data_IF_064265103165
#
_entry.id   IF_064265103165
#
_cell.length_a   1.000
_cell.length_b   1.000
_cell.length_c   1.000
_cell.angle_alpha   90.00
_cell.angle_beta   90.00
_cell.angle_gamma   90.00
#
_symmetry.space_group_name_H-M   'P 1'
#
loop_
_entity.id
_entity.type
_entity.pdbx_description
1 polymer ?
#
# COMPACT_ATOMS: atom_id res chain seq x y z
N UNK A 1 48.43 -50.03 20.89
CA UNK A 1 48.25 -51.12 19.62
C UNK A 1 46.72 -51.13 19.95
N UNK A 2 46.93 -51.17 18.38
CA UNK A 2 47.83 -50.82 16.85
C UNK A 2 46.25 -50.53 16.26
N UNK A 3 47.03 -49.32 15.01
CA UNK A 3 48.81 -48.80 14.51
C UNK A 3 47.98 -47.83 13.68
N UNK A 4 49.06 -47.96 12.64
CA UNK A 4 48.81 -46.51 11.53
C UNK A 4 48.89 -47.89 10.22
N UNK A 5 48.18 -47.91 9.37
CA UNK A 5 48.95 -47.79 7.64
C UNK A 5 48.16 -47.01 6.85
N UNK A 6 49.35 -46.28 6.25
CA UNK A 6 48.54 -45.75 4.76
C UNK A 6 49.24 -46.55 3.55
N UNK A 7 48.15 -47.00 2.96
CA UNK A 7 48.45 -47.62 1.53
C UNK A 7 48.84 -46.31 0.41
N UNK A 8 49.23 -46.65 -0.44
CA UNK A 8 49.29 -45.95 -1.63
C UNK A 8 48.21 -46.27 -2.90
N UNK A 9 48.44 -45.41 -4.04
CA UNK A 9 48.56 -45.11 -5.50
C UNK A 9 47.64 -45.88 -6.51
N UNK A 10 47.48 -45.12 -7.46
CA UNK A 10 46.55 -45.65 -8.99
C UNK A 10 45.30 -45.81 -9.07
N UNK A 11 45.11 -44.29 -9.25
CA UNK A 11 44.41 -44.11 -10.70
C UNK A 11 43.47 -45.57 -11.81
N UNK A 12 42.60 -44.53 -12.19
CA UNK A 12 42.00 -45.08 -13.58
C UNK A 12 41.29 -46.38 -14.02
N UNK A 13 39.75 -46.57 -13.89
CA UNK A 13 39.26 -46.47 -14.88
C UNK A 13 37.45 -47.29 -14.51
N UNK A 14 36.40 -46.30 -15.26
CA UNK A 14 35.34 -47.07 -15.48
C UNK A 14 34.31 -45.49 -15.69
N UNK A 15 34.66 -45.14 -16.69
CA UNK A 15 33.27 -45.33 -18.07
C UNK A 15 31.80 -44.91 -17.43
N UNK A 16 31.98 -43.75 -18.62
CA UNK A 16 30.60 -42.78 -18.68
C UNK A 16 29.78 -43.83 -19.34
N UNK A 17 28.68 -44.05 -18.88
CA UNK A 17 27.67 -44.93 -19.79
C UNK A 17 25.98 -45.01 -18.76
N UNK A 18 25.59 -44.21 -19.32
CA UNK A 18 23.73 -44.72 -18.64
C UNK A 18 22.61 -44.28 -17.65
N UNK A 19 22.73 -43.11 -17.05
CA UNK A 19 21.46 -42.66 -16.41
C UNK A 19 20.35 -42.13 -17.44
N UNK A 20 19.46 -42.71 -17.46
CA UNK A 20 17.85 -42.02 -18.98
C UNK A 20 17.47 -40.47 -18.09
N UNK A 21 17.70 -39.73 -18.88
CA UNK A 21 16.58 -38.48 -18.32
C UNK A 21 15.02 -38.90 -18.50
N UNK A 22 14.39 -38.60 -17.52
CA UNK A 22 12.61 -38.12 -17.06
C UNK A 22 12.67 -37.56 -15.12
N UNK A 23 11.80 -36.48 -15.45
CA UNK A 23 11.87 -35.96 -14.15
C UNK A 23 10.79 -36.16 -13.31
N UNK A 24 10.37 -35.63 -12.03
CA UNK A 24 11.33 -34.52 -11.55
C UNK A 24 10.68 -34.48 -9.53
N UNK A 25 11.17 -33.38 -8.99
CA UNK A 25 11.40 -33.12 -7.56
C UNK A 25 12.09 -34.41 -6.59
N UNK A 26 13.08 -33.61 -6.17
CA UNK A 26 13.79 -34.11 -4.71
C UNK A 26 13.93 -32.30 -4.04
N UNK A 27 13.44 -32.45 -3.43
CA UNK A 27 13.64 -31.53 -2.21
C UNK A 27 15.05 -31.23 -1.80
N UNK A 28 15.74 -30.64 -2.59
CA UNK A 28 17.72 -30.20 -1.85
C UNK A 28 17.52 -29.72 -0.92
N UNK A 29 17.21 -30.33 0.29
CA UNK A 29 17.66 -29.22 1.48
C UNK A 29 18.66 -28.64 1.75
N UNK A 30 18.18 -27.17 2.02
CA UNK A 30 19.35 -25.58 1.62
C UNK A 30 21.14 -26.30 2.81
N UNK A 31 21.02 -27.07 3.47
CA UNK A 31 22.49 -27.69 4.13
C UNK A 31 23.39 -28.51 3.30
N UNK A 32 22.60 -28.66 1.84
CA UNK A 32 23.85 -29.67 1.42
C UNK A 32 24.11 -28.94 0.01
N UNK A 33 23.73 -27.60 -0.31
CA UNK A 33 24.26 -26.63 -0.95
C UNK A 33 25.49 -26.17 -0.20
N UNK A 34 25.48 -25.33 0.89
CA UNK A 34 26.20 -25.17 1.65
C UNK A 34 27.89 -25.72 1.64
N UNK A 35 27.67 -27.22 1.44
CA UNK A 35 28.78 -27.89 1.84
C UNK A 35 29.57 -28.04 0.10
N UNK A 36 28.86 -28.34 -0.61
CA UNK A 36 29.32 -28.16 -2.17
C UNK A 36 29.86 -27.19 -2.84
N UNK A 37 29.52 -26.23 -2.41
CA UNK A 37 30.10 -24.78 -3.18
C UNK A 37 31.92 -24.76 -2.15
N UNK A 38 32.10 -25.53 -1.03
CA UNK A 38 33.62 -25.64 -0.60
C UNK A 38 34.51 -26.26 -1.17
N UNK A 39 33.74 -26.89 -2.57
CA UNK A 39 35.30 -27.53 -3.17
C UNK A 39 35.57 -27.42 -4.55
N UNK A 40 34.25 -26.20 -4.91
CA UNK A 40 34.71 -26.11 -6.20
C UNK A 40 35.64 -24.86 -6.88
N UNK A 41 36.12 -24.32 -7.15
CA UNK A 41 37.50 -23.45 -7.58
C UNK A 41 36.92 -23.08 -9.29
N UNK A 42 35.83 -23.27 -9.72
CA UNK A 42 35.03 -22.69 -10.75
C UNK A 42 35.07 -20.99 -10.60
N UNK A 43 35.19 -20.28 -11.27
CA UNK A 43 35.58 -18.60 -10.56
C UNK A 43 33.35 -17.90 -11.09
N UNK A 44 33.14 -18.69 -12.10
CA UNK A 44 31.93 -18.82 -12.00
C UNK A 44 31.07 -18.99 -10.80
N UNK A 45 30.69 -19.92 -10.44
CA UNK A 45 30.15 -20.51 -9.40
C UNK A 45 30.64 -19.97 -8.19
N UNK A 46 31.98 -19.53 -7.76
CA UNK A 46 32.31 -18.63 -6.65
C UNK A 46 31.76 -17.31 -6.67
N UNK A 47 31.90 -16.62 -7.74
CA UNK A 47 31.37 -15.14 -8.01
C UNK A 47 29.66 -15.03 -8.21
N UNK A 48 28.94 -16.40 -8.08
CA UNK A 48 28.00 -16.33 -7.82
C UNK A 48 27.24 -17.09 -6.34
N UNK A 49 27.72 -16.98 -5.75
CA UNK A 49 28.74 -17.58 -3.96
C UNK A 49 28.45 -16.04 -3.55
N UNK A 50 29.64 -15.30 -3.74
CA UNK A 50 29.54 -13.99 -3.62
C UNK A 50 28.99 -12.98 -3.37
N UNK A 51 27.68 -12.95 -4.97
CA UNK A 51 27.14 -12.09 -5.01
C UNK A 51 25.90 -12.80 -3.68
N UNK A 52 25.57 -13.71 -3.99
CA UNK A 52 24.39 -14.35 -3.31
C UNK A 52 24.71 -13.77 -1.78
N UNK A 53 25.89 -13.75 -1.24
CA UNK A 53 26.22 -13.78 -0.06
C UNK A 53 26.07 -12.40 0.50
N UNK A 54 26.39 -11.33 -0.33
CA UNK A 54 26.64 -9.93 -0.61
C UNK A 54 24.92 -9.61 -0.56
N UNK A 55 24.24 -9.72 -1.12
CA UNK A 55 22.61 -10.02 -1.37
C UNK A 55 22.12 -10.71 0.07
N UNK A 56 22.42 -11.52 0.47
CA UNK A 56 21.84 -11.73 2.02
C UNK A 56 22.29 -10.65 3.03
N UNK A 57 23.61 -10.41 2.87
CA UNK A 57 24.35 -9.79 3.89
C UNK A 57 23.19 -7.98 4.36
N UNK A 58 23.84 -7.36 3.25
CA UNK A 58 22.32 -6.19 2.86
C UNK A 58 20.83 -6.41 3.06
N UNK A 59 20.09 -7.53 2.87
CA UNK A 59 18.86 -7.48 3.17
C UNK A 59 18.86 -7.81 4.95
N UNK A 60 19.88 -7.87 5.38
CA UNK A 60 19.57 -8.24 6.94
C UNK A 60 19.98 -7.04 7.25
N UNK A 61 21.11 -6.52 7.12
CA UNK A 61 21.51 -4.85 6.87
C UNK A 61 20.31 -3.85 7.42
N UNK A 62 19.76 -4.08 6.18
CA UNK A 62 18.15 -3.08 5.62
C UNK A 62 17.35 -3.35 6.50
N UNK A 63 16.82 -4.59 7.50
CA UNK A 63 15.99 -5.46 8.25
C UNK A 63 16.41 -4.49 9.59
N UNK A 64 17.78 -4.69 9.80
CA UNK A 64 17.85 -4.20 10.90
C UNK A 64 17.63 -2.59 10.90
N UNK A 65 18.47 -2.01 10.30
CA UNK A 65 17.91 -0.47 9.84
C UNK A 65 16.10 0.07 10.16
N UNK A 66 15.34 -0.67 9.48
CA UNK A 66 13.88 -0.88 9.50
C UNK A 66 13.55 -0.85 11.06
N UNK A 67 14.15 -1.60 11.93
CA UNK A 67 13.92 -2.26 13.03
C UNK A 67 14.12 -1.29 13.73
N UNK A 68 15.17 -0.54 13.60
CA UNK A 68 15.52 0.64 14.45
C UNK A 68 14.81 2.11 14.04
N UNK A 69 14.28 2.21 12.91
CA UNK A 69 13.39 3.48 12.57
C UNK A 69 11.66 3.12 13.34
N UNK A 70 11.48 1.89 13.17
CA UNK A 70 10.51 1.71 13.89
C UNK A 70 10.05 1.67 15.35
N UNK A 71 11.25 1.38 15.69
CA UNK A 71 11.12 1.37 16.85
C UNK A 71 11.51 3.03 17.74
N UNK A 72 12.43 3.32 16.84
CA UNK A 72 12.39 5.09 17.26
C UNK A 72 10.84 6.26 16.88
N UNK A 73 10.31 5.53 16.21
CA UNK A 73 8.64 5.51 16.01
C UNK A 73 7.82 5.13 17.18
N UNK A 74 7.99 4.51 17.40
CA UNK A 74 7.39 3.59 18.73
C UNK A 74 7.40 4.52 20.29
N UNK A 75 8.59 4.82 20.44
CA UNK A 75 8.79 5.71 21.41
C UNK A 75 9.14 7.40 21.41
N UNK A 76 8.20 7.58 20.20
CA UNK A 76 8.23 9.03 20.03
C UNK A 76 6.89 9.35 19.85
N UNK A 77 5.99 8.59 19.50
CA UNK A 77 4.59 8.45 18.91
C UNK A 77 3.81 7.73 19.92
N UNK A 78 2.24 8.04 20.18
CA UNK A 78 1.16 7.50 20.88
C UNK A 78 -0.19 7.26 20.04
N UNK A 79 -0.57 6.33 19.01
CA UNK A 79 -1.78 6.24 18.11
C UNK A 79 -2.66 6.91 18.40
N UNK A 80 -3.09 7.14 20.30
CA UNK A 80 -3.91 7.37 20.62
C UNK A 80 -4.36 9.30 20.67
N UNK A 81 -3.15 9.83 20.22
CA UNK A 81 -2.79 11.48 20.64
C UNK A 81 -2.46 11.71 19.13
N UNK A 82 -3.29 13.27 18.62
CA UNK A 82 -3.30 13.71 17.11
C UNK A 82 -2.26 14.38 17.17
N UNK A 83 -1.56 14.61 16.12
CA UNK A 83 -0.29 14.84 16.54
C UNK A 83 -0.40 16.15 15.78
N UNK A 84 -0.65 17.33 16.72
CA UNK A 84 -0.62 18.43 16.17
C UNK A 84 0.50 19.77 16.44
N UNK A 85 1.19 19.93 15.56
CA UNK A 85 2.31 20.90 15.41
C UNK A 85 2.08 22.12 14.95
N UNK A 86 1.29 22.75 16.04
CA UNK A 86 0.67 24.08 15.79
C UNK A 86 -0.49 24.78 15.16
N UNK A 87 -0.72 23.57 14.25
CA UNK A 87 -1.95 23.66 13.65
C UNK A 87 -2.88 22.79 13.46
N UNK A 88 -3.89 22.57 12.37
CA UNK A 88 -4.80 20.81 12.19
C UNK A 88 -3.54 20.29 11.61
N UNK A 89 -4.32 19.10 12.14
CA UNK A 89 -3.38 17.62 10.86
C UNK A 89 -3.99 17.65 9.60
N UNK A 90 -2.90 18.11 8.24
CA UNK A 90 -3.62 18.08 7.26
C UNK A 90 -3.97 16.69 6.33
N UNK A 91 -4.76 16.64 5.92
CA UNK A 91 -4.89 15.40 5.67
C UNK A 91 -5.32 15.70 3.76
N UNK A 92 -4.97 15.01 3.18
CA UNK A 92 -5.10 15.26 1.63
C UNK A 92 -5.62 13.69 1.09
N UNK A 93 -6.82 14.01 1.06
CA UNK A 93 -7.35 12.60 0.20
C UNK A 93 -8.08 12.30 -1.36
N UNK A 94 -7.71 11.95 -1.81
CA UNK A 94 -8.16 11.18 -3.15
C UNK A 94 -9.13 9.54 -3.62
N UNK A 95 -8.92 9.62 -4.57
CA UNK A 95 -9.41 8.17 -4.96
C UNK A 95 -9.68 7.18 -6.46
N UNK A 96 -9.07 6.32 -6.24
CA UNK A 96 -8.90 6.20 -7.50
C UNK A 96 -9.85 4.50 -7.56
N UNK A 97 -11.29 5.08 -8.49
CA UNK A 97 -12.03 4.32 -8.86
C UNK A 97 -11.87 3.15 -9.66
N UNK A 98 -11.65 1.92 -9.12
CA UNK A 98 -11.44 0.38 -9.50
C UNK A 98 -12.86 -0.17 -10.84
N UNK A 99 -13.95 0.25 -10.17
CA UNK A 99 -15.08 -0.20 -11.10
C UNK A 99 -16.67 -0.24 -10.39
N UNK A 100 -17.58 0.24 -11.09
CA UNK A 100 -18.82 0.39 -10.56
C UNK A 100 -19.50 -1.12 -10.89
N UNK A 101 -19.65 -1.51 -9.67
CA UNK A 101 -20.10 -3.25 -9.42
C UNK A 101 -21.82 -3.44 -9.61
N UNK A 102 -22.60 -2.41 -9.16
CA UNK A 102 -23.99 -2.73 -8.97
C UNK A 102 -24.37 -0.96 -9.22
N UNK A 103 -25.42 -0.86 -9.88
CA UNK A 103 -26.46 0.58 -9.51
C UNK A 103 -27.80 -0.32 -9.74
N UNK A 104 -28.73 0.16 -8.25
CA UNK A 104 -30.01 -0.44 -7.88
C UNK A 104 -30.73 0.97 -8.32
N UNK A 105 -31.40 1.02 -9.32
CA UNK A 105 -32.07 2.25 -9.61
C UNK A 105 -33.83 2.15 -8.63
N UNK A 106 -33.89 1.06 -7.88
CA UNK A 106 -35.24 0.79 -7.34
C UNK A 106 -34.91 0.82 -5.31
N UNK A 107 -33.67 0.60 -5.24
CA UNK A 107 -33.33 1.14 -3.96
C UNK A 107 -32.36 2.67 -4.02
N UNK A 108 -31.89 2.97 -4.92
CA UNK A 108 -31.18 4.35 -4.84
C UNK A 108 -29.95 3.93 -3.96
N UNK A 109 -29.08 3.33 -4.72
CA UNK A 109 -27.87 2.30 -4.28
C UNK A 109 -27.31 2.49 -5.31
N UNK A 110 -26.12 2.67 -5.18
CA UNK A 110 -24.39 2.35 -6.05
C UNK A 110 -23.36 1.60 -5.46
N UNK A 111 -22.82 0.53 -5.79
CA UNK A 111 -21.71 -0.09 -5.19
C UNK A 111 -20.43 0.06 -6.05
N UNK A 112 -19.57 0.75 -5.74
CA UNK A 112 -18.20 0.84 -6.03
C UNK A 112 -17.17 0.04 -5.60
N UNK A 113 -16.15 -0.47 -5.94
CA UNK A 113 -14.69 -0.72 -5.63
C UNK A 113 -13.46 0.90 -6.10
N UNK A 114 -13.20 1.03 -4.77
CA UNK A 114 -12.23 2.36 -5.11
C UNK A 114 -11.25 1.79 -4.11
N UNK A 115 -10.00 2.56 -4.06
CA UNK A 115 -8.77 2.65 -3.58
C UNK A 115 -9.14 3.82 -2.87
N UNK A 116 -8.87 4.24 -1.84
CA UNK A 116 -9.22 5.55 -1.04
C UNK A 116 -7.91 6.06 -0.59
N UNK A 117 -7.01 6.64 -0.99
CA UNK A 117 -5.33 7.45 -1.03
C UNK A 117 -5.86 8.37 0.31
N UNK A 118 -5.41 7.73 1.47
CA UNK A 118 -5.39 9.00 2.65
C UNK A 118 -4.00 9.46 2.98
N UNK A 119 -3.64 10.74 2.99
CA UNK A 119 -2.20 11.03 2.71
C UNK A 119 -2.14 11.85 4.28
N UNK A 120 -1.69 11.64 5.38
CA UNK A 120 -1.02 12.78 6.36
C UNK A 120 0.64 12.82 6.99
N UNK A 121 0.72 14.00 7.32
CA UNK A 121 1.87 14.23 8.03
C UNK A 121 1.83 14.23 9.52
N UNK A 122 2.72 13.20 10.14
CA UNK A 122 2.98 13.10 11.76
C UNK A 122 5.18 13.77 12.02
N UNK A 123 5.05 14.45 12.30
CA UNK A 123 6.69 15.18 12.59
C UNK A 123 7.09 14.16 13.63
N UNK A 124 6.57 13.74 14.61
CA UNK A 124 7.01 12.87 15.34
C UNK A 124 7.73 11.51 14.92
N UNK A 125 6.85 10.88 13.44
CA UNK A 125 7.60 10.20 13.00
C UNK A 125 8.80 10.03 11.95
N UNK A 126 9.28 11.58 12.08
CA UNK A 126 10.04 11.40 10.97
C UNK A 126 11.69 11.28 12.00
N UNK A 127 12.75 10.52 10.89
CA UNK A 127 13.92 10.33 11.23
C UNK A 127 14.77 11.10 10.25
N UNK A 128 14.54 12.35 9.86
CA UNK A 128 15.58 12.91 9.15
C UNK A 128 16.56 13.75 9.98
N UNK A 129 16.49 14.08 11.00
CA UNK A 129 17.12 15.06 12.10
C UNK A 129 18.32 13.14 12.67
N UNK A 130 18.38 12.18 12.91
CA UNK A 130 18.73 11.21 13.16
C UNK A 130 19.72 10.73 12.25
N UNK A 131 19.30 10.66 10.78
CA UNK A 131 20.49 10.64 9.56
C UNK A 131 21.20 11.50 9.28
N UNK A 132 20.87 13.10 9.65
CA UNK A 132 21.86 14.20 9.63
C UNK A 132 22.92 13.79 10.81
N UNK A 133 22.67 13.05 11.47
CA UNK A 133 23.81 13.49 12.33
C UNK A 133 25.20 12.17 12.44
N UNK A 134 24.67 11.01 11.67
CA UNK A 134 25.57 10.25 11.05
C UNK A 134 26.86 10.48 10.16
N UNK A 135 25.95 11.43 9.12
CA UNK A 135 26.38 11.85 7.95
C UNK A 135 27.44 12.74 7.87
N UNK A 136 28.48 12.39 9.14
CA UNK A 136 29.91 13.60 9.37
C UNK A 136 30.43 12.77 7.97
N UNK A 137 30.10 11.89 7.63
CA UNK A 137 30.82 11.48 6.15
C UNK A 137 29.45 11.74 5.00
N UNK A 138 30.34 12.71 4.08
CA UNK A 138 29.76 12.95 2.58
C UNK A 138 29.25 11.97 1.95
N UNK A 139 28.36 11.54 1.20
CA UNK A 139 28.33 10.43 -0.15
C UNK A 139 27.61 8.76 0.12
N UNK A 140 26.23 8.77 0.01
CA UNK A 140 25.76 7.46 -0.53
C UNK A 140 25.71 6.79 1.17
N UNK A 141 25.45 6.71 2.23
CA UNK A 141 25.32 5.80 3.17
C UNK A 141 24.33 4.43 2.79
N UNK A 142 24.89 3.37 2.74
CA UNK A 142 23.53 2.39 2.07
C UNK A 142 22.46 2.30 2.98
N UNK A 143 22.70 2.59 4.16
CA UNK A 143 21.86 2.52 5.57
C UNK A 143 20.56 3.36 5.77
N UNK A 144 20.40 3.69 4.36
CA UNK A 144 19.15 5.05 4.46
C UNK A 144 17.87 4.56 4.10
N UNK A 145 17.09 4.21 5.37
CA UNK A 145 15.85 3.81 5.10
C UNK A 145 15.07 4.94 4.69
N UNK A 146 14.71 5.17 4.10
CA UNK A 146 13.75 5.61 3.22
C UNK A 146 12.30 5.70 3.52
N UNK A 147 11.67 4.82 4.07
CA UNK A 147 10.61 4.56 4.04
C UNK A 147 10.54 3.11 4.47
N UNK A 148 9.31 2.77 5.30
CA UNK A 148 8.66 1.44 5.90
C UNK A 148 7.40 1.70 5.83
N UNK A 149 7.24 -0.03 6.25
CA UNK A 149 5.66 -0.40 6.03
C UNK A 149 5.08 -0.82 7.24
N UNK A 150 4.06 -0.67 7.77
CA UNK A 150 3.64 -1.04 9.17
C UNK A 150 1.83 -0.72 9.44
N UNK A 151 1.32 -1.77 10.40
CA UNK A 151 0.08 -1.99 10.23
C UNK A 151 -0.27 -0.27 10.78
N UNK A 152 -1.43 -0.22 10.06
CA UNK A 152 -1.78 1.36 10.32
C UNK A 152 -2.89 1.41 11.93
N UNK A 153 -3.21 0.28 12.19
CA UNK A 153 -3.62 0.09 14.15
C UNK A 153 -2.51 0.78 14.91
N UNK A 154 -0.92 0.53 14.37
CA UNK A 154 0.21 1.19 15.58
C UNK A 154 0.74 2.51 14.80
N UNK A 155 -0.06 3.64 14.15
CA UNK A 155 0.02 4.85 13.87
C UNK A 155 -0.89 5.63 14.74
N UNK A 156 -1.15 6.83 14.73
CA UNK A 156 -2.13 7.53 14.92
C UNK A 156 -3.07 7.52 13.60
N UNK A 157 -4.09 7.75 13.44
CA UNK A 157 -4.76 7.87 11.64
C UNK A 157 -5.86 8.29 12.18
N UNK A 158 -5.86 9.27 11.44
CA UNK A 158 -7.22 10.22 11.15
C UNK A 158 -8.44 9.72 10.48
N UNK A 159 -9.61 9.54 11.77
CA UNK A 159 -10.73 9.00 11.50
C UNK A 159 -11.76 9.32 10.57
N UNK A 160 -11.39 9.52 9.37
CA UNK A 160 -12.07 9.55 8.01
C UNK A 160 -12.72 8.57 7.80
N UNK A 161 -14.27 8.18 7.32
CA UNK A 161 -15.24 7.88 7.35
C UNK A 161 -15.69 8.45 6.25
N UNK A 162 -16.50 7.77 5.34
CA UNK A 162 -17.69 8.01 4.79
C UNK A 162 -18.86 8.33 5.49
N UNK A 163 -20.44 9.22 5.17
CA UNK A 163 -20.60 9.94 5.79
C UNK A 163 -22.51 9.01 5.17
N UNK A 164 -22.39 8.57 3.85
CA UNK A 164 -24.21 8.02 3.47
C UNK A 164 -23.56 6.97 2.88
N UNK A 165 -22.99 6.00 2.98
CA UNK A 165 -22.70 4.45 2.70
C UNK A 165 -24.14 4.22 3.44
N UNK A 166 -24.74 3.03 2.86
CA UNK A 166 -25.37 2.13 3.25
C UNK A 166 -25.30 0.93 4.12
N UNK A 167 -23.98 0.24 3.65
CA UNK A 167 -23.84 -0.66 5.17
C UNK A 167 -22.29 -0.38 5.28
N UNK A 168 -21.40 -0.98 5.99
CA UNK A 168 -20.09 -0.49 6.35
C UNK A 168 -19.18 -1.03 5.34
N UNK A 169 -18.20 0.19 4.46
CA UNK A 169 -17.45 0.07 3.72
C UNK A 169 -16.60 -1.21 4.11
N UNK A 170 -16.59 -2.28 3.06
CA UNK A 170 -15.61 -3.45 3.08
C UNK A 170 -14.33 -3.43 2.62
N UNK A 171 -13.51 -3.88 3.85
CA UNK A 171 -12.05 -3.91 3.63
C UNK A 171 -11.42 -4.65 2.88
N UNK A 172 -10.72 -4.52 1.61
CA UNK A 172 -10.25 -5.37 0.42
C UNK A 172 -9.24 -5.49 0.36
N UNK A 173 -8.19 -4.71 1.75
CA UNK A 173 -6.65 -4.94 1.36
C UNK A 173 -6.35 -4.89 2.72
N UNK A 174 -4.88 -5.33 3.24
CA UNK A 174 -4.26 -5.04 4.58
C UNK A 174 -4.44 -4.07 4.64
N UNK A 175 -4.84 -3.71 6.32
CA UNK A 175 -4.49 -2.13 6.47
C UNK A 175 -2.80 -1.76 6.86
N UNK A 176 -2.34 -2.03 6.40
CA UNK A 176 -1.24 -1.59 6.13
C UNK A 176 -0.43 0.05 5.65
N UNK A 177 -0.24 0.93 6.01
CA UNK A 177 0.39 2.21 5.81
C UNK A 177 1.73 2.15 5.22
N UNK A 178 2.16 2.84 4.39
CA UNK A 178 3.84 3.30 3.98
C UNK A 178 4.36 4.81 5.10
N UNK A 179 5.09 4.20 5.89
CA UNK A 179 5.71 5.89 6.38
C UNK A 179 7.09 5.88 5.85
N UNK A 180 7.27 7.15 5.36
CA UNK A 180 8.39 8.32 5.24
C UNK A 180 9.36 8.86 5.99
N UNK A 181 10.65 8.82 5.90
CA UNK A 181 11.45 9.09 6.57
C UNK A 181 11.19 10.53 6.99
N UNK A 182 10.33 11.78 5.89
CA UNK A 182 10.33 12.97 6.51
C UNK A 182 8.84 13.16 7.17
N UNK A 183 8.49 11.71 8.12
CA UNK A 183 7.12 11.48 8.62
C UNK A 183 5.46 11.70 8.09
N UNK A 184 6.04 11.70 6.61
CA UNK A 184 5.04 11.47 5.17
C UNK A 184 4.25 10.09 6.05
N UNK A 185 2.92 10.04 6.07
CA UNK A 185 2.51 8.73 5.72
C UNK A 185 1.12 8.78 4.89
N UNK A 186 1.11 7.49 4.12
CA UNK A 186 0.18 7.00 3.16
C UNK A 186 -0.37 5.51 3.64
N UNK A 187 -1.63 5.94 3.66
CA UNK A 187 -2.64 4.66 3.80
C UNK A 187 -3.51 4.72 2.92
N UNK A 188 -3.54 3.46 1.73
CA UNK A 188 -4.61 3.15 1.11
C UNK A 188 -5.50 2.04 0.59
N UNK A 189 -6.61 2.00 1.17
CA UNK A 189 -7.61 0.77 1.69
C UNK A 189 -7.86 0.47 0.24
N UNK A 190 -8.49 -0.32 -0.16
CA UNK A 190 -9.26 -0.33 -1.24
C UNK A 190 -10.60 -1.44 -1.01
N UNK A 191 -11.89 -0.44 -0.50
CA UNK A 191 -12.79 -0.89 -0.41
C UNK A 191 -13.74 -1.08 -1.35
N UNK A 192 -14.83 -1.79 -1.24
CA UNK A 192 -16.27 -2.03 -1.51
C UNK A 192 -17.22 -1.36 -1.04
N UNK A 193 -17.28 -0.44 -1.23
CA UNK A 193 -18.46 1.13 -0.73
C UNK A 193 -19.95 0.83 -1.62
N UNK A 194 -20.71 0.41 -0.88
CA UNK A 194 -22.31 0.89 -0.96
C UNK A 194 -23.18 2.14 -0.34
N UNK A 195 -23.78 2.88 -1.35
CA UNK A 195 -24.29 3.90 -1.44
C UNK A 195 -25.18 4.71 -1.34
N UNK A 196 -25.84 5.91 -0.99
CA UNK A 196 -27.47 6.39 -1.69
C UNK A 196 -26.89 7.10 -2.56
N UNK A 197 -27.21 7.12 -3.69
CA UNK A 197 -27.81 8.27 -5.27
C UNK A 197 -28.77 8.32 -5.51
N UNK A 198 -29.27 9.85 -5.75
CA UNK A 198 -30.11 10.40 -6.58
C UNK A 198 -30.23 9.52 -7.87
N UNK A 199 -30.80 8.86 -8.57
CA UNK A 199 -30.74 7.83 -9.66
C UNK A 199 -31.62 8.34 -11.06
N UNK A 200 -32.18 9.49 -10.43
CA UNK A 200 -33.47 9.69 -11.66
C UNK A 200 -33.01 9.96 -13.02
N UNK A 201 -32.05 10.77 -13.02
CA UNK A 201 -31.04 10.98 -14.30
C UNK A 201 -30.29 9.88 -14.61
N UNK A 202 -29.87 8.22 -13.96
CA UNK A 202 -29.02 7.65 -14.48
C UNK A 202 -29.45 7.18 -16.10
N UNK A 203 -30.72 6.99 -16.75
CA UNK A 203 -31.11 6.66 -18.10
C UNK A 203 -31.31 8.07 -18.88
N UNK A 204 -31.07 8.99 -18.33
CA UNK A 204 -31.39 10.30 -19.26
C UNK A 204 -29.73 11.14 -20.02
N UNK A 205 -29.56 11.72 -20.94
CA UNK A 205 -28.43 11.96 -21.41
C UNK A 205 -27.33 12.27 -20.67
N UNK A 206 -27.79 13.32 -19.60
CA UNK A 206 -26.84 13.81 -18.31
C UNK A 206 -26.19 12.95 -17.61
N UNK A 207 -26.88 11.65 -17.52
CA UNK A 207 -26.37 10.36 -15.93
C UNK A 207 -26.85 11.32 -15.01
N UNK A 208 -26.75 10.00 -13.83
CA UNK A 208 -27.18 10.81 -12.69
C UNK A 208 -25.68 11.00 -11.52
N UNK A 209 -25.65 12.21 -11.04
CA UNK A 209 -24.63 12.52 -10.14
C UNK A 209 -24.55 11.44 -8.73
N UNK A 210 -24.06 10.70 -8.09
CA UNK A 210 -23.53 10.03 -7.06
C UNK A 210 -22.35 10.58 -6.20
N UNK A 211 -22.83 11.27 -5.28
CA UNK A 211 -21.69 11.71 -4.40
C UNK A 211 -21.34 10.79 -3.21
N UNK A 212 -19.93 10.22 -3.08
CA UNK A 212 -20.13 10.02 -1.45
C UNK A 212 -18.96 11.34 -0.61
N UNK A 213 -19.74 11.36 0.26
CA UNK A 213 -19.02 12.54 1.46
C UNK A 213 -18.29 11.84 2.54
N UNK A 214 -16.57 11.75 2.50
CA UNK A 214 -15.72 11.38 3.70
C UNK A 214 -15.56 12.99 4.49
N UNK A 215 -15.50 12.12 5.47
CA UNK A 215 -14.79 13.44 6.79
C UNK A 215 -13.66 12.53 7.90
N UNK A 216 -14.07 13.16 8.88
CA UNK A 216 -13.37 13.23 10.33
C UNK A 216 -15.16 12.86 10.86
N UNK A 217 -15.25 11.42 11.45
CA UNK A 217 -15.91 11.16 12.24
C UNK A 217 -16.00 12.21 13.68
N UNK A 218 -15.01 12.25 14.37
CA UNK A 218 -14.75 13.22 15.74
C UNK A 218 -14.66 14.39 15.79
N UNK A 219 -13.24 15.09 14.97
CA UNK A 219 -12.67 16.02 14.62
C UNK A 219 -13.08 17.10 13.97
N UNK A 220 -13.34 18.24 14.66
CA UNK A 220 -13.67 19.42 13.50
C UNK A 220 -12.37 19.83 12.81
N UNK A 221 -12.19 21.02 11.74
CA UNK A 221 -11.65 21.67 11.29
C UNK A 221 -10.33 22.51 12.16
N UNK A 222 -10.83 22.67 13.48
CA UNK A 222 -9.48 23.24 13.76
C UNK A 222 -8.56 22.11 14.33
N UNK A 223 -8.81 20.55 14.26
CA UNK A 223 -7.80 19.32 14.54
C UNK A 223 -7.94 18.74 13.26
N UNK A 224 -8.28 18.94 12.08
CA UNK A 224 -8.26 17.70 11.22
C UNK A 224 -8.66 18.72 9.63
N UNK A 225 -7.86 19.63 9.22
CA UNK A 225 -7.75 19.95 7.77
C UNK A 225 -7.71 18.89 6.74
N UNK A 226 -8.61 19.70 5.59
CA UNK A 226 -9.09 18.21 4.86
C UNK A 226 -8.32 19.28 3.68
N UNK A 227 -7.52 18.50 2.22
CA UNK A 227 -7.61 18.58 0.86
C UNK A 227 -8.29 17.05 0.28
N UNK A 228 -8.04 17.85 -1.14
CA UNK A 228 -8.70 16.73 -2.00
C UNK A 228 -7.65 16.90 -3.03
N UNK A 229 -7.47 15.68 -3.69
CA UNK A 229 -6.16 15.31 -4.89
C UNK A 229 -7.13 14.27 -6.00
N UNK A 230 -8.40 14.56 -6.55
CA UNK A 230 -9.31 14.52 -7.25
C UNK A 230 -9.70 12.92 -7.23
N UNK A 231 -10.08 12.33 -8.20
CA UNK A 231 -10.96 11.41 -8.29
C UNK A 231 -10.10 11.02 -10.05
N UNK A 232 -9.08 9.77 -9.57
CA UNK A 232 -8.41 8.75 -10.74
C UNK A 232 -9.10 8.03 -10.98
N UNK A 233 -9.25 7.34 -12.35
CA UNK A 233 -9.59 6.74 -13.06
C UNK A 233 -9.11 5.89 -14.28
N UNK A 234 -7.89 5.70 -13.91
CA UNK A 234 -6.33 5.21 -14.90
C UNK A 234 -6.69 3.67 -14.62
N UNK A 235 -7.06 2.83 -13.47
CA UNK A 235 -7.37 1.88 -13.79
C UNK A 235 -8.60 1.08 -13.93
N UNK A 236 -9.50 2.39 -14.09
CA UNK A 236 -11.01 1.82 -14.28
C UNK A 236 -11.30 0.50 -14.66
N UNK A 237 -11.81 -0.32 -14.73
CA UNK A 237 -12.56 -1.22 -15.36
C UNK A 237 -14.14 -0.98 -15.96
N UNK A 238 -13.77 -0.52 -17.91
CA UNK A 238 -15.06 -0.12 -18.28
C UNK A 238 -16.51 -1.31 -18.07
N UNK A 239 -17.56 -0.76 -17.09
CA UNK A 239 -18.43 -2.34 -16.98
C UNK A 239 -19.64 -2.05 -18.38
N UNK A 240 -19.89 -3.09 -19.35
CA UNK A 240 -20.84 -3.01 -20.47
C UNK A 240 -22.34 -2.85 -20.25
N UNK A 241 -22.73 -2.64 -18.81
CA UNK A 241 -23.83 -1.69 -18.64
C UNK A 241 -23.99 -0.23 -18.31
N UNK A 242 -22.74 0.21 -17.65
CA UNK A 242 -22.45 1.54 -17.08
C UNK A 242 -21.92 2.75 -18.09
N UNK A 243 -21.75 3.72 -18.29
CA UNK A 243 -21.24 4.71 -18.52
C UNK A 243 -20.70 5.68 -17.58
N UNK A 244 -19.48 5.75 -17.23
CA UNK A 244 -18.66 6.96 -16.58
C UNK A 244 -18.75 8.00 -17.07
N UNK A 245 -19.89 9.05 -17.18
CA UNK A 245 -19.67 10.07 -17.76
C UNK A 245 -18.43 11.34 -17.45
N UNK A 246 -18.16 11.56 -16.21
CA UNK A 246 -16.86 11.76 -15.45
C UNK A 246 -17.01 11.96 -13.87
N UNK A 247 -16.04 12.85 -12.95
CA UNK A 247 -15.47 12.34 -12.15
C UNK A 247 -14.99 14.01 -11.79
N UNK A 248 -15.39 13.83 -10.29
CA UNK A 248 -15.36 15.01 -9.70
C UNK A 248 -14.70 15.31 -8.33
N UNK A 249 -14.03 15.85 -7.38
CA UNK A 249 -13.88 15.89 -6.09
C UNK A 249 -13.95 17.79 -5.72
N UNK A 250 -14.38 17.64 -4.68
CA UNK A 250 -14.58 19.29 -4.06
C UNK A 250 -14.54 19.05 -2.25
N UNK A 251 -13.65 19.87 -1.62
CA UNK A 251 -14.02 20.29 -0.29
C UNK A 251 -14.96 21.55 0.05
N UNK A 252 -16.09 20.51 0.71
CA UNK A 252 -17.24 21.47 1.54
C UNK A 252 -16.56 21.58 3.03
N UNK A 253 -16.68 23.12 3.93
CA UNK A 253 -16.62 23.53 4.81
C UNK A 253 -18.30 23.68 5.80
N UNK A 254 -18.80 22.85 6.42
CA UNK A 254 -20.58 22.82 7.73
C UNK A 254 -19.91 24.06 8.31
N UNK A 255 -20.93 24.17 8.76
CA UNK A 255 -21.16 25.05 9.78
C UNK A 255 -22.44 24.51 10.73
N UNK A 256 -22.39 23.73 11.78
CA UNK A 256 -23.37 23.00 12.52
C UNK A 256 -24.73 24.22 13.62
N UNK A 257 -25.65 24.38 13.41
CA UNK A 257 -25.85 25.46 14.36
C UNK A 257 -25.95 24.91 15.71
N UNK A 258 -25.59 23.76 16.39
CA UNK A 258 -24.66 23.24 17.60
C UNK A 258 -23.68 23.93 18.04
N UNK A 259 -22.51 24.76 16.82
CA UNK A 259 -21.36 24.52 16.98
C UNK A 259 -20.33 25.45 16.25
N UNK A 260 -19.76 26.31 16.74
CA UNK A 260 -19.00 27.61 15.92
C UNK A 260 -17.73 26.62 15.25
N UNK A 261 -17.56 25.68 15.06
CA UNK A 261 -16.16 25.22 14.59
C UNK A 261 -16.53 24.83 13.42
N UNK A 262 -15.55 24.54 12.14
CA UNK A 262 -15.94 24.35 11.08
C UNK A 262 -15.81 22.58 10.93
N UNK A 263 -16.87 21.79 10.04
CA UNK A 263 -16.49 20.63 9.89
C UNK A 263 -16.44 20.25 8.20
N UNK A 264 -15.19 20.04 7.04
CA UNK A 264 -14.92 20.05 6.43
C UNK A 264 -15.55 18.41 5.63
N UNK A 265 -15.49 18.45 5.11
CA UNK A 265 -15.89 17.05 4.06
C UNK A 265 -15.32 17.03 2.96
N UNK A 266 -14.76 16.16 2.07
CA UNK A 266 -14.35 15.87 0.65
C UNK A 266 -15.82 14.99 0.41
N UNK A 267 -16.02 15.75 -0.64
CA UNK A 267 -17.33 15.03 -1.85
C UNK A 267 -16.53 14.59 -3.10
N UNK A 268 -16.64 13.34 -3.51
CA UNK A 268 -16.10 12.42 -4.35
C UNK A 268 -17.28 12.12 -4.82
N UNK A 269 -17.65 12.46 -6.44
CA UNK A 269 -18.93 12.89 -6.87
C UNK A 269 -18.57 11.72 -8.37
N UNK A 270 -19.47 10.78 -8.79
CA UNK A 270 -19.46 10.18 -10.08
C UNK A 270 -20.75 10.32 -10.90
N UNK A 271 -20.67 10.99 -12.20
CA UNK A 271 -21.66 10.87 -12.98
C UNK A 271 -21.57 9.29 -14.00
N UNK A 272 -22.42 8.79 -13.29
CA UNK A 272 -23.35 7.36 -13.59
C UNK A 272 -24.26 7.10 -14.46
N UNK A 273 -24.44 6.71 -15.75
CA UNK A 273 -25.29 6.69 -16.72
C UNK A 273 -25.54 5.30 -17.16
N UNK A 274 -26.68 4.52 -17.70
CA UNK A 274 -27.13 3.67 -17.97
C UNK A 274 -26.37 3.04 -19.86
N UNK A 275 -25.58 2.56 -19.90
CA UNK A 275 -25.05 2.26 -20.97
C UNK A 275 -26.09 1.75 -21.78
N UNK A 276 -26.87 2.67 -23.07
CA UNK A 276 -27.45 2.00 -24.19
C UNK A 276 -26.80 1.00 -24.86
N UNK A 277 -27.87 -0.17 -25.20
CA UNK A 277 -27.72 -1.49 -26.30
C UNK A 277 -28.37 -0.89 -27.51
N UNK A 278 -26.98 -0.25 -28.68
CA UNK A 278 -27.88 0.07 -29.78
C UNK A 278 -27.63 -1.22 -30.79
N UNK A 279 -29.11 -1.26 -31.17
CA UNK A 279 -29.98 -2.55 -31.89
C UNK A 279 -29.97 -2.28 -33.34
N UNK A 280 -28.14 -1.41 -33.92
CA UNK A 280 -28.46 -1.18 -35.39
C UNK A 280 -26.76 -1.87 -35.36
N UNK A 281 -26.93 -3.39 -35.40
CA UNK A 281 -25.94 -4.31 -36.47
C UNK A 281 -26.38 -3.75 -37.57
N UNK A 282 -25.58 -3.06 -38.92
CA UNK A 282 -25.30 -3.51 -40.16
C UNK A 282 -25.53 -4.79 -40.66
#
# INVERSE_FOLDING_TARGET
MVGLELATDRSLQMSLANVPTTTPYKRVSCAVVNILALETTEPSIVAQADEANSNIASAIESKEDILRAMTNVRLNSNPDVVPLHGGPVEVTLSMDLSKIREVDTVRGEVEIIAMVSILWKDHDLSWLSTMRNESGSSQHSPDRVDSFRIAVKRLWSPDIVAYNPVTDPELLSPPIALVSADGTVLYVPNLRIRFRCNLEDFEKPQGANCTLNYGSWTHDGNKISLKENGVSVYDYEVDPRFDLLGTFAEVEVKYYPCCPEPYPLTKFTFNIKKKSRSIFSW
#
